data_IF_382968326845
#
_entry.id   IF_382968326845
#
_cell.length_a   1.000
_cell.length_b   1.000
_cell.length_c   1.000
_cell.angle_alpha   90.00
_cell.angle_beta   90.00
_cell.angle_gamma   90.00
#
_symmetry.space_group_name_H-M   'P 1'
#
loop_
_entity.id
_entity.type
_entity.pdbx_description
1 polymer ?
#
# COMPACT_ATOMS: atom_id res chain seq x y z
N UNK A 1 13.98 -2.85 23.79
CA UNK A 1 12.39 -2.16 24.06
C UNK A 1 12.10 -2.02 22.48
N UNK A 2 12.71 -1.11 22.01
CA UNK A 2 12.74 -0.56 20.48
C UNK A 2 12.47 -2.21 19.45
N UNK A 3 13.73 -2.39 19.48
CA UNK A 3 13.80 -3.63 18.89
C UNK A 3 13.04 -4.88 18.58
N UNK A 4 12.56 -5.32 20.21
CA UNK A 4 11.44 -6.15 20.45
C UNK A 4 10.36 -5.89 19.87
N UNK A 5 9.74 -4.21 19.81
CA UNK A 5 8.66 -4.17 19.28
C UNK A 5 8.41 -3.90 17.99
N UNK A 6 9.89 -3.37 16.84
CA UNK A 6 9.49 -3.77 15.35
C UNK A 6 10.46 -5.11 15.17
N UNK A 7 10.66 -5.81 15.91
CA UNK A 7 10.17 -7.46 15.54
C UNK A 7 9.30 -7.85 15.70
N UNK A 8 8.16 -7.90 16.60
CA UNK A 8 6.83 -7.79 17.01
C UNK A 8 6.09 -7.45 15.84
N UNK A 9 6.15 -5.86 15.23
CA UNK A 9 5.72 -5.37 14.33
C UNK A 9 5.72 -6.10 12.55
N UNK A 10 7.12 -6.52 12.76
CA UNK A 10 7.50 -7.29 11.74
C UNK A 10 6.96 -8.86 11.73
N UNK A 11 6.82 -9.71 12.58
CA UNK A 11 6.30 -10.78 13.08
C UNK A 11 4.71 -10.55 12.63
N UNK A 12 3.98 -9.37 12.93
CA UNK A 12 2.39 -9.34 12.84
C UNK A 12 2.23 -8.94 11.29
N UNK A 13 3.37 -8.17 10.63
CA UNK A 13 2.98 -7.91 9.23
C UNK A 13 2.91 -9.08 8.26
N UNK A 14 4.00 -9.88 8.71
CA UNK A 14 4.34 -11.08 8.07
C UNK A 14 2.93 -12.06 8.25
N UNK A 15 2.46 -12.29 9.21
CA UNK A 15 1.37 -12.83 9.28
C UNK A 15 0.30 -12.68 8.87
N UNK A 16 0.02 -11.47 8.61
CA UNK A 16 -0.94 -10.63 7.94
C UNK A 16 -0.75 -11.46 6.11
N UNK A 17 0.57 -10.92 6.08
CA UNK A 17 1.04 -11.77 4.58
C UNK A 17 0.90 -12.65 4.11
N UNK A 18 0.80 -13.72 5.21
CA UNK A 18 0.55 -15.10 4.99
C UNK A 18 -1.40 -15.36 4.57
N UNK A 19 -1.57 -14.55 5.59
CA UNK A 19 -3.28 -14.59 5.82
C UNK A 19 -3.79 -14.08 3.87
N UNK A 20 -2.98 -13.42 3.34
CA UNK A 20 -3.14 -12.48 1.90
C UNK A 20 -3.35 -14.10 0.98
N UNK A 21 -1.61 -14.62 1.32
CA UNK A 21 -1.04 -15.73 0.42
C UNK A 21 -2.88 -16.72 0.39
N UNK A 22 -3.35 -16.89 1.54
CA UNK A 22 -4.25 -18.13 1.22
C UNK A 22 -5.47 -17.36 1.14
N UNK A 23 -5.41 -16.43 0.22
CA UNK A 23 -7.04 -15.45 0.20
C UNK A 23 -7.11 -15.84 -1.48
N UNK A 24 -8.01 -15.80 -1.89
CA UNK A 24 -8.38 -15.73 -3.39
C UNK A 24 -7.75 -15.12 -4.34
N UNK A 25 -7.35 -13.81 -4.68
CA UNK A 25 -6.10 -13.52 -5.05
C UNK A 25 -4.79 -14.25 -5.43
N UNK A 26 -4.57 -14.65 -4.60
CA UNK A 26 -3.33 -15.64 -4.68
C UNK A 26 -3.65 -16.71 -5.47
N UNK A 27 -4.77 -17.59 -4.77
CA UNK A 27 -5.27 -18.21 -5.30
C UNK A 27 -4.95 -18.89 -7.40
N UNK A 28 -5.65 -17.45 -7.32
CA UNK A 28 -6.29 -17.29 -8.95
C UNK A 28 -4.93 -17.12 -9.91
N UNK A 29 -4.04 -16.11 -9.20
CA UNK A 29 -2.90 -16.22 -9.61
C UNK A 29 -1.87 -17.13 -9.72
N UNK A 30 -1.81 -18.21 -9.17
CA UNK A 30 -0.93 -19.13 -8.96
C UNK A 30 -1.46 -20.77 -9.64
N UNK A 31 -3.30 -20.56 -10.01
CA UNK A 31 -3.59 -21.75 -10.53
C UNK A 31 -4.20 -21.42 -11.77
N UNK A 32 -3.86 -20.60 -12.32
CA UNK A 32 -4.24 -19.72 -13.94
C UNK A 32 -3.58 -19.01 -14.06
N UNK A 33 -3.28 -18.62 -15.97
CA UNK A 33 -3.14 -17.42 -16.41
C UNK A 33 -3.70 -16.26 -15.71
N UNK A 34 -2.77 -15.12 -15.75
CA UNK A 34 -3.39 -13.51 -14.99
C UNK A 34 -3.96 -13.10 -16.56
N UNK A 35 -5.21 -12.80 -16.22
CA UNK A 35 -5.98 -12.04 -17.32
C UNK A 35 -5.85 -10.61 -17.58
N UNK A 36 -5.81 -10.00 -18.54
CA UNK A 36 -5.73 -8.52 -18.69
C UNK A 36 -6.94 -8.11 -17.92
N UNK A 37 -8.07 -8.09 -17.66
CA UNK A 37 -9.28 -7.92 -17.17
C UNK A 37 -8.74 -7.70 -14.99
N UNK A 38 -8.17 -8.66 -14.76
CA UNK A 38 -7.88 -9.02 -13.52
C UNK A 38 -6.35 -7.90 -13.20
N UNK A 39 -5.47 -7.50 -14.10
CA UNK A 39 -4.51 -6.97 -14.23
C UNK A 39 -4.57 -5.26 -14.22
N UNK A 40 -5.78 -4.95 -15.08
CA UNK A 40 -6.68 -3.94 -15.28
C UNK A 40 -7.29 -3.40 -13.84
N UNK A 41 -7.95 -4.62 -13.53
CA UNK A 41 -8.90 -3.82 -12.06
C UNK A 41 -7.95 -3.50 -11.14
N UNK A 42 -6.79 -4.60 -10.47
CA UNK A 42 -5.70 -4.36 -9.71
C UNK A 42 -5.45 -2.97 -10.14
N UNK A 43 -4.80 -2.70 -11.60
CA UNK A 43 -3.99 -1.28 -11.22
C UNK A 43 -5.47 0.10 -11.21
N UNK A 44 -6.01 -0.17 -11.75
CA UNK A 44 -7.21 0.44 -11.23
C UNK A 44 -7.80 0.91 -10.20
N UNK A 45 -7.34 -0.27 -8.79
CA UNK A 45 -7.17 -0.20 -7.31
C UNK A 45 -6.48 0.76 -6.53
N UNK A 46 -5.25 0.32 -7.21
CA UNK A 46 -3.60 0.90 -7.18
C UNK A 46 -3.96 2.38 -7.23
N UNK A 47 -4.40 2.64 -8.57
CA UNK A 47 -5.00 4.32 -8.75
C UNK A 47 -6.07 4.70 -7.66
N UNK A 48 -6.63 4.18 -7.69
CA UNK A 48 -7.57 4.28 -6.61
C UNK A 48 -7.19 4.82 -4.96
N UNK A 49 -6.38 3.88 -4.45
CA UNK A 49 -5.73 4.26 -2.81
C UNK A 49 -4.97 5.24 -3.10
N UNK A 50 -3.69 5.01 -4.35
CA UNK A 50 -2.78 5.65 -4.53
C UNK A 50 -2.75 7.48 -4.25
N UNK A 51 -3.96 7.94 -5.66
CA UNK A 51 -4.67 9.16 -5.29
C UNK A 51 -4.41 9.76 -3.87
N UNK A 52 -5.24 9.16 -2.85
CA UNK A 52 -5.42 9.40 -1.44
C UNK A 52 -3.95 9.78 -0.98
N UNK A 53 -2.81 8.61 -1.24
CA UNK A 53 -1.79 8.26 0.07
C UNK A 53 -1.11 9.75 0.10
N UNK A 54 -0.73 10.51 -0.79
CA UNK A 54 -0.23 12.04 -0.18
C UNK A 54 -0.95 12.83 0.50
N UNK A 55 -2.46 13.17 0.34
CA UNK A 55 -3.17 13.49 1.14
C UNK A 55 -3.73 13.39 2.59
N UNK A 56 -3.95 12.38 2.56
CA UNK A 56 -3.82 11.44 4.05
C UNK A 56 -2.97 11.39 4.84
N UNK A 57 -1.42 11.46 4.18
CA UNK A 57 -0.46 11.53 4.92
C UNK A 57 -0.33 13.23 5.14
N UNK A 58 -0.81 14.30 4.62
CA UNK A 58 -0.65 15.60 4.96
C UNK A 58 -1.73 16.10 6.07
N UNK A 59 -2.48 15.15 5.96
CA UNK A 59 -3.65 15.18 6.92
C UNK A 59 -3.35 14.90 8.48
N UNK A 60 -2.51 13.87 8.48
CA UNK A 60 -1.90 13.99 9.76
C UNK A 60 -1.76 14.94 10.69
N UNK A 61 -1.18 15.75 9.99
CA UNK A 61 -0.78 17.34 10.94
C UNK A 61 -1.94 18.20 11.43
N UNK A 62 -3.17 17.53 11.15
CA UNK A 62 -4.06 17.90 11.71
C UNK A 62 -4.13 17.52 13.57
N UNK A 63 -3.72 16.73 14.21
CA UNK A 63 -2.93 16.14 15.19
C UNK A 63 -1.75 17.06 15.52
N UNK A 64 -1.32 17.51 16.68
CA UNK A 64 -0.18 17.76 17.00
C UNK A 64 1.00 16.68 17.32
N UNK A 65 2.19 17.24 16.64
CA UNK A 65 3.03 16.02 16.68
C UNK A 65 4.25 16.82 16.54
N UNK A 66 5.60 16.00 17.32
CA UNK A 66 7.06 16.72 16.97
C UNK A 66 7.37 17.39 15.47
N UNK A 67 7.55 18.70 15.39
CA UNK A 67 8.30 19.71 14.24
C UNK A 67 9.13 17.68 13.47
N UNK A 68 9.78 17.02 14.31
CA UNK A 68 11.10 16.65 13.34
C UNK A 68 9.69 15.33 12.54
N UNK A 69 8.70 15.39 12.83
CA UNK A 69 7.77 13.97 12.79
C UNK A 69 6.94 14.53 11.39
N UNK A 70 6.53 15.50 11.96
CA UNK A 70 5.84 16.74 10.94
C UNK A 70 6.08 16.91 9.28
N UNK A 71 7.92 17.19 9.76
CA UNK A 71 8.87 17.19 8.37
C UNK A 71 8.99 16.35 7.95
N UNK A 72 9.09 14.90 8.50
CA UNK A 72 8.65 13.75 7.49
C UNK A 72 7.72 13.23 6.77
N UNK A 73 6.86 13.83 7.56
CA UNK A 73 5.26 13.74 6.89
C UNK A 73 4.94 14.46 5.77
N UNK A 74 5.36 15.67 5.60
CA UNK A 74 5.22 16.42 4.73
C UNK A 74 6.23 16.34 3.40
N UNK A 75 7.51 15.74 3.95
CA UNK A 75 8.41 15.43 2.79
C UNK A 75 7.69 13.85 1.90
N UNK A 76 7.52 12.96 2.52
CA UNK A 76 6.82 11.83 2.18
C UNK A 76 5.44 11.95 1.80
N UNK A 77 4.84 13.22 1.73
CA UNK A 77 3.52 13.34 1.18
C UNK A 77 3.29 14.15 0.32
N UNK A 78 4.47 15.05 0.20
CA UNK A 78 5.17 15.77 -1.28
C UNK A 78 5.91 14.93 -2.11
N UNK A 79 6.51 13.19 -1.53
CA UNK A 79 7.10 12.63 -2.57
C UNK A 79 6.18 11.85 -3.41
N UNK A 80 5.08 11.37 -2.52
CA UNK A 80 3.65 10.18 -2.96
C UNK A 80 2.62 11.07 -3.59
N UNK A 81 2.61 12.17 -4.00
CA UNK A 81 2.22 13.35 -4.70
C UNK A 81 1.90 12.80 -6.51
N UNK A 82 1.09 12.59 -6.88
CA UNK A 82 1.02 12.49 -8.10
C UNK A 82 1.15 10.58 -8.90
N UNK A 83 1.35 9.97 -7.53
CA UNK A 83 2.04 8.65 -8.15
C UNK A 83 1.22 8.18 -8.82
N UNK A 84 -0.18 7.75 -8.23
CA UNK A 84 -1.40 7.14 -9.45
C UNK A 84 -1.82 7.53 -10.49
N UNK A 85 -0.69 8.70 -11.12
CA UNK A 85 -1.06 8.69 -12.47
C UNK A 85 0.28 7.45 -13.25
N UNK A 86 0.90 6.69 -12.24
CA UNK A 86 2.09 5.95 -12.78
C UNK A 86 1.15 4.38 -13.37
N UNK A 87 0.44 4.73 -12.90
CA UNK A 87 -0.91 3.02 -12.24
C UNK A 87 -1.59 3.56 -13.87
N UNK A 88 -1.92 4.72 -14.18
CA UNK A 88 -2.58 4.86 -15.47
C UNK A 88 -1.89 5.17 -16.55
N UNK A 89 -0.52 5.36 -16.80
CA UNK A 89 0.20 5.45 -17.86
C UNK A 89 0.75 3.56 -17.99
N UNK A 90 1.28 3.00 -16.70
CA UNK A 90 1.18 1.55 -17.38
C UNK A 90 0.07 1.21 -17.91
N UNK A 91 -1.31 1.06 -17.53
CA UNK A 91 -2.40 0.79 -18.45
C UNK A 91 -2.64 0.95 -19.58
N UNK A 92 -1.91 2.45 -20.03
CA UNK A 92 -2.47 3.04 -21.45
C UNK A 92 -1.23 2.09 -22.02
N UNK A 93 0.24 1.87 -21.46
CA UNK A 93 1.15 1.46 -22.64
C UNK A 93 0.84 0.34 -22.97
N UNK A 94 -0.26 -0.62 -22.57
CA UNK A 94 -0.37 -2.26 -22.89
C UNK A 94 -1.93 -1.84 -23.39
N UNK A 95 -2.90 -0.62 -23.94
CA UNK A 95 -4.20 -0.51 -24.26
C UNK A 95 -5.11 -1.26 -23.21
N UNK A 96 -5.03 -1.57 -22.33
CA UNK A 96 -6.03 -1.17 -21.29
C UNK A 96 -6.98 -0.45 -20.02
N UNK A 97 -6.06 0.79 -20.16
CA UNK A 97 -6.94 1.93 -19.93
C UNK A 97 -7.99 2.43 -20.62
N UNK A 98 -8.91 2.87 -19.98
CA UNK A 98 -10.33 3.06 -20.45
C UNK A 98 -10.79 4.66 -19.39
N UNK A 99 -10.98 5.64 -20.29
CA UNK A 99 -11.21 7.17 -19.46
C UNK A 99 -12.54 6.69 -18.38
N UNK A 100 -13.56 6.00 -19.21
CA UNK A 100 -14.75 6.05 -18.00
C UNK A 100 -14.16 5.38 -16.88
N UNK A 101 -13.00 4.82 -16.59
CA UNK A 101 -12.79 3.75 -15.52
C UNK A 101 -12.43 4.90 -13.92
N UNK A 102 -11.68 6.19 -14.48
CA UNK A 102 -11.45 7.20 -13.91
C UNK A 102 -12.86 8.31 -12.73
N UNK A 103 -13.99 7.78 -13.59
CA UNK A 103 -15.06 7.89 -12.62
C UNK A 103 -15.80 6.67 -12.04
N UNK A 104 -15.42 5.69 -12.09
CA UNK A 104 -15.89 4.37 -11.29
C UNK A 104 -15.39 5.13 -10.14
N UNK A 105 -16.88 4.60 -9.02
CA UNK A 105 -15.95 4.18 -7.51
C UNK A 105 -15.07 3.14 -7.13
N UNK A 106 -14.02 3.45 -6.72
CA UNK A 106 -12.96 2.20 -5.66
C UNK A 106 -14.27 1.18 -5.54
N UNK A 107 -13.64 -0.37 -5.54
CA UNK A 107 -13.96 -1.66 -4.28
C UNK A 107 -14.17 -1.21 -3.55
N UNK A 108 -15.69 -1.51 -2.52
CA UNK A 108 -15.80 -1.49 -1.35
C UNK A 108 -14.60 -1.81 -0.46
N UNK A 109 -13.43 -2.63 -0.60
CA UNK A 109 -12.17 -2.76 0.20
C UNK A 109 -11.26 -1.94 0.04
N UNK A 110 -11.21 -1.06 -0.97
CA UNK A 110 -10.47 0.38 -1.13
C UNK A 110 -10.99 1.28 -0.67
N UNK A 111 -12.36 1.36 -0.76
CA UNK A 111 -13.09 2.65 -0.30
C UNK A 111 -12.69 2.53 1.34
N UNK A 112 -13.03 1.08 1.47
CA UNK A 112 -12.40 1.30 3.36
C UNK A 112 -11.47 1.71 3.90
N UNK A 113 -10.83 0.60 2.70
CA UNK A 113 -8.93 1.25 3.45
C UNK A 113 -8.63 2.71 3.14
N UNK A 114 -8.52 3.23 1.77
CA UNK A 114 -9.03 5.02 2.28
C UNK A 114 -9.55 5.69 3.64
N UNK A 115 -10.84 5.13 3.74
CA UNK A 115 -11.62 5.70 4.88
C UNK A 115 -10.74 5.64 6.24
N UNK A 116 -10.42 4.23 6.39
CA UNK A 116 -9.56 4.32 7.69
C UNK A 116 -8.68 4.74 7.66
N UNK A 117 -7.22 4.81 6.47
CA UNK A 117 -6.32 5.58 7.01
C UNK A 117 -6.68 6.84 7.17
N UNK A 118 -7.72 7.54 6.43
CA UNK A 118 -8.20 9.11 6.69
C UNK A 118 -8.84 9.18 8.37
N UNK A 119 -9.66 8.12 8.90
CA UNK A 119 -9.81 8.26 10.09
C UNK A 119 -8.62 7.99 11.43
N UNK A 120 -7.87 7.37 10.68
CA UNK A 120 -6.51 7.09 11.65
C UNK A 120 -5.94 8.62 11.55
N UNK A 121 -5.86 9.20 10.66
CA UNK A 121 -4.75 10.52 10.35
C UNK A 121 -5.36 11.59 10.79
N UNK A 122 -7.01 11.65 10.89
CA UNK A 122 -7.49 12.87 11.77
C UNK A 122 -7.97 12.72 13.29
N UNK A 123 -7.64 11.43 13.60
CA UNK A 123 -8.02 10.90 14.95
C UNK A 123 -6.88 10.96 15.64
N UNK A 124 -5.51 10.26 15.18
CA UNK A 124 -4.41 9.48 16.14
C UNK A 124 -3.63 10.63 15.36
N UNK A 125 -3.04 11.00 14.56
CA UNK A 125 -2.24 12.04 13.58
C UNK A 125 -1.03 10.73 13.10
N UNK A 126 0.00 11.34 13.13
CA UNK A 126 1.17 10.63 12.10
C UNK A 126 2.02 9.38 13.16
N UNK A 127 1.71 9.28 14.29
CA UNK A 127 2.32 8.22 14.96
C UNK A 127 1.98 6.78 14.46
N UNK A 128 0.30 6.98 14.67
CA UNK A 128 -0.02 5.45 14.45
C UNK A 128 -0.42 4.84 13.19
N UNK A 129 -0.47 6.37 11.86
CA UNK A 129 0.35 5.76 10.53
C UNK A 129 1.77 5.15 10.28
N UNK A 130 2.73 5.14 10.81
CA UNK A 130 3.77 4.86 10.36
C UNK A 130 3.65 3.51 10.54
N UNK A 131 2.69 2.64 11.03
CA UNK A 131 1.46 1.02 11.13
C UNK A 131 1.81 0.38 9.17
N UNK A 132 0.91 1.76 8.60
CA UNK A 132 0.65 1.93 7.18
C UNK A 132 1.55 1.98 6.48
N UNK A 133 2.91 2.80 6.73
CA UNK A 133 4.24 2.94 6.20
C UNK A 133 4.80 1.92 5.90
N UNK A 134 5.18 1.36 7.23
CA UNK A 134 6.02 0.33 7.58
C UNK A 134 5.92 -0.95 6.95
N UNK A 135 5.33 -1.35 6.19
CA UNK A 135 4.62 -2.77 5.59
C UNK A 135 4.38 -2.05 4.23
N UNK A 136 4.08 -0.42 3.46
CA UNK A 136 3.83 -0.34 2.33
C UNK A 136 5.17 -0.18 1.92
N UNK A 137 5.89 0.27 2.58
CA UNK A 137 7.55 0.98 1.47
C UNK A 137 8.12 -0.77 1.75
N UNK A 138 7.93 -1.95 2.25
CA UNK A 138 8.94 -3.09 2.44
C UNK A 138 7.94 -4.28 1.84
N UNK A 139 6.57 -3.55 0.98
CA UNK A 139 5.86 -4.61 0.18
C UNK A 139 6.13 -5.73 -0.58
N UNK A 140 7.31 -4.91 -1.89
CA UNK A 140 7.52 -5.55 -2.95
C UNK A 140 8.36 -7.05 -2.42
N UNK A 141 9.31 -7.26 -1.48
CA UNK A 141 9.53 -8.54 -1.15
C UNK A 141 8.91 -9.55 -1.29
N UNK A 142 7.55 -8.92 -0.91
CA UNK A 142 6.20 -9.96 -0.39
C UNK A 142 5.42 -9.86 -1.67
N UNK A 143 5.53 -9.42 -2.61
CA UNK A 143 4.94 -9.26 -4.23
C UNK A 143 5.25 -9.45 -5.35
N UNK A 144 6.87 -9.64 -5.30
CA UNK A 144 7.65 -9.91 -6.48
C UNK A 144 7.48 -10.97 -7.00
N UNK A 145 7.42 -12.07 -6.74
CA UNK A 145 6.57 -13.19 -7.13
C UNK A 145 5.25 -13.21 -8.36
N UNK A 146 4.17 -12.23 -7.62
CA UNK A 146 3.25 -11.73 -8.53
C UNK A 146 3.45 -10.82 -9.34
N UNK A 147 4.27 -9.83 -9.11
CA UNK A 147 4.37 -9.40 -10.62
C UNK A 147 5.29 -9.78 -10.78
N UNK A 148 6.28 -10.72 -11.21
CA UNK A 148 6.89 -11.73 -12.36
C UNK A 148 6.24 -12.19 -12.94
N UNK A 149 5.30 -13.08 -12.20
CA UNK A 149 4.07 -13.91 -12.84
C UNK A 149 2.92 -13.10 -13.51
N UNK A 150 2.32 -11.99 -13.08
CA UNK A 150 1.87 -10.87 -14.08
C UNK A 150 2.35 -10.25 -15.13
N UNK A 151 4.04 -10.18 -15.46
CA UNK A 151 4.80 -9.84 -16.53
C UNK A 151 4.99 -10.87 -17.20
N UNK A 152 4.90 -11.77 -16.87
CA UNK A 152 5.31 -13.06 -17.61
C UNK A 152 4.19 -13.56 -18.70
N UNK A 153 2.82 -13.49 -17.75
CA UNK A 153 1.38 -14.24 -18.60
C UNK A 153 1.12 -13.32 -19.50
N UNK A 154 1.43 -11.65 -18.98
CA UNK A 154 0.81 -10.63 -20.35
C UNK A 154 2.00 -10.57 -21.21
N UNK A 155 3.00 -10.79 -20.79
CA UNK A 155 4.33 -10.22 -22.13
C UNK A 155 4.63 -8.37 -21.30
N UNK A 156 4.51 -8.60 -20.39
CA UNK A 156 5.16 -7.06 -19.97
C UNK A 156 6.30 -7.19 -19.63
N UNK A 157 7.09 -5.46 -20.13
CA UNK A 157 8.24 -5.21 -20.01
C UNK A 157 8.18 -4.69 -18.87
N UNK A 158 9.54 -3.84 -18.54
CA UNK A 158 9.56 -3.09 -16.93
C UNK A 158 8.95 -1.74 -17.40
N UNK A 159 8.90 -1.43 -18.72
CA UNK A 159 8.66 -0.24 -19.19
C UNK A 159 7.22 0.01 -19.18
N UNK A 160 6.46 -0.95 -18.92
CA UNK A 160 4.79 -1.13 -18.82
C UNK A 160 4.33 -1.36 -17.45
N UNK A 161 5.50 -1.28 -16.70
CA UNK A 161 5.17 -1.86 -15.14
C UNK A 161 5.48 -0.44 -13.99
N UNK A 162 5.47 0.76 -14.66
CA UNK A 162 6.48 1.69 -14.22
C UNK A 162 6.29 2.18 -12.94
N UNK A 163 4.75 2.12 -12.07
CA UNK A 163 4.49 2.15 -10.85
C UNK A 163 5.20 1.51 -10.36
N UNK A 164 5.74 0.06 -10.05
CA UNK A 164 6.01 -1.12 -9.69
C UNK A 164 7.68 -1.08 -9.48
N UNK A 165 8.12 -0.43 -10.66
CA UNK A 165 9.54 -0.66 -10.84
C UNK A 165 9.89 0.71 -10.53
N UNK A 166 9.25 1.79 -10.38
CA UNK A 166 9.81 3.04 -9.19
C UNK A 166 10.05 2.98 -7.87
N UNK A 167 8.77 2.62 -7.75
CA UNK A 167 8.67 2.17 -6.03
C UNK A 167 9.78 1.20 -5.34
N UNK A 168 10.08 0.43 -6.58
CA UNK A 168 11.50 -0.46 -5.71
C UNK A 168 12.63 0.06 -5.26
N UNK A 169 13.02 1.06 -6.17
CA UNK A 169 14.18 1.54 -6.44
C UNK A 169 13.88 3.10 -5.15
N UNK A 170 12.67 3.16 -5.01
CA UNK A 170 12.88 4.42 -4.29
C UNK A 170 12.73 4.08 -2.47
N UNK A 171 11.81 2.99 -2.32
CA UNK A 171 11.68 2.14 -1.18
C UNK A 171 12.44 1.76 -0.12
N UNK A 172 13.87 1.88 -0.50
CA UNK A 172 14.47 1.29 0.27
C UNK A 172 15.23 2.07 1.39
N UNK A 173 15.42 3.64 0.59
CA UNK A 173 15.48 4.36 1.58
C UNK A 173 14.23 4.91 2.31
N UNK A 174 12.68 5.09 1.65
CA UNK A 174 11.24 5.29 2.63
C UNK A 174 12.05 4.41 3.67
N UNK A 175 11.92 3.01 3.37
CA UNK A 175 11.72 1.64 4.57
C UNK A 175 12.95 2.11 5.71
N UNK A 176 13.85 2.55 5.33
CA UNK A 176 14.59 2.87 6.40
C UNK A 176 14.13 4.43 7.42
N UNK A 177 13.70 4.99 6.24
CA UNK A 177 13.71 6.59 7.05
C UNK A 177 12.36 6.34 8.31
N UNK A 178 11.08 5.63 7.40
CA UNK A 178 9.95 4.98 8.50
C UNK A 178 10.70 4.27 9.49
N UNK A 179 11.55 2.64 9.68
CA UNK A 179 11.77 2.27 10.66
C UNK A 179 12.77 3.34 11.70
N UNK A 180 13.50 4.06 11.24
CA UNK A 180 14.05 5.45 12.40
C UNK A 180 12.85 6.01 12.41
N UNK A 181 11.75 6.38 11.64
CA UNK A 181 10.47 7.25 12.65
C UNK A 181 9.87 6.11 13.44
N UNK A 182 9.66 5.15 13.26
CA UNK A 182 9.42 3.99 14.37
C UNK A 182 10.09 4.31 15.63
N UNK A 183 11.20 4.08 15.78
CA UNK A 183 12.11 3.62 16.48
C UNK A 183 12.52 5.35 17.52
N UNK A 184 12.51 6.34 16.82
CA UNK A 184 11.98 8.02 17.75
C UNK A 184 10.93 8.48 17.95
N UNK A 185 9.84 7.93 17.83
CA UNK A 185 8.44 8.38 17.82
C UNK A 185 7.40 7.74 18.49
N UNK A 186 7.55 6.17 18.74
CA UNK A 186 7.47 5.11 19.22
C UNK A 186 7.28 4.93 20.54
N UNK A 187 6.94 5.58 21.49
CA UNK A 187 7.83 5.72 22.92
C UNK A 187 7.31 5.04 23.85
N UNK A 188 6.08 4.86 23.83
CA UNK A 188 4.88 4.45 24.54
C UNK A 188 4.19 2.73 24.36
N UNK A 189 3.34 1.98 25.32
CA UNK A 189 3.13 0.79 25.00
C UNK A 189 1.66 1.18 24.14
N UNK A 190 1.24 2.01 24.51
CA UNK A 190 0.01 2.67 23.81
C UNK A 190 0.46 3.03 21.95
N UNK A 191 1.05 3.81 21.96
CA UNK A 191 1.92 4.01 20.72
C UNK A 191 1.45 2.72 19.99
N UNK A 192 2.53 1.84 19.99
CA UNK A 192 2.93 0.60 19.74
C UNK A 192 2.02 -0.31 19.28
N UNK A 193 1.23 -0.18 20.38
CA UNK A 193 -0.60 -1.04 19.81
C UNK A 193 -1.10 -0.47 18.46
N UNK A 194 -1.13 0.65 19.24
CA UNK A 194 -1.92 1.55 17.96
C UNK A 194 -1.27 1.21 16.50
N UNK A 195 -0.08 1.26 16.16
CA UNK A 195 0.47 1.07 15.39
C UNK A 195 0.47 0.03 14.70
N UNK A 196 0.30 -1.24 15.40
CA UNK A 196 0.47 -2.65 15.20
C UNK A 196 -1.12 -2.73 14.71
N UNK A 197 -1.86 -2.23 15.60
CA UNK A 197 -3.71 -2.36 15.11
C UNK A 197 -3.23 -1.76 13.71
N UNK A 198 -2.97 -0.55 13.23
CA UNK A 198 -2.63 0.05 11.63
C UNK A 198 -2.21 -0.46 10.86
N UNK A 199 -1.03 -1.31 11.06
CA UNK A 199 -0.75 -1.95 10.38
C UNK A 199 -1.38 -3.47 9.82
N UNK A 200 -1.73 -4.11 10.70
CA UNK A 200 -2.75 -5.04 10.46
C UNK A 200 -4.25 -5.24 10.03
N UNK A 201 -4.86 -3.66 10.53
CA UNK A 201 -6.10 -3.37 9.31
C UNK A 201 -5.46 -3.26 8.01
N UNK A 202 -4.88 -2.37 7.96
CA UNK A 202 -4.69 -1.75 6.50
C UNK A 202 -4.06 -3.25 5.31
N UNK A 203 -3.41 -3.82 6.12
CA UNK A 203 -3.01 -4.77 5.48
C UNK A 203 -4.09 -5.96 4.95
N UNK A 204 -4.49 -6.37 6.23
CA UNK A 204 -6.51 -6.66 6.33
C UNK A 204 -6.75 -6.24 5.12
N UNK A 205 -7.10 -5.16 5.00
CA UNK A 205 -8.09 -4.11 3.81
C UNK A 205 -7.27 -4.28 2.42
N UNK A 206 -5.82 -4.65 2.31
CA UNK A 206 -5.24 -4.69 1.22
C UNK A 206 -5.86 -6.22 0.56
N UNK A 207 -5.31 -6.68 1.71
CA UNK A 207 -5.90 -8.40 1.21
C UNK A 207 -7.61 -8.81 0.49
N UNK A 208 -8.27 -7.93 1.33
CA UNK A 208 -10.33 -7.65 0.87
C UNK A 208 -10.20 -7.35 -0.32
N UNK A 209 -9.23 -6.26 -0.70
CA UNK A 209 -8.80 -5.81 -1.98
C UNK A 209 -8.69 -6.60 -3.21
N UNK A 210 -7.20 -6.84 -2.77
CA UNK A 210 -6.98 -7.84 -3.90
C UNK A 210 -7.89 -9.30 -4.10
N UNK A 211 -8.56 -9.82 -3.12
CA UNK A 211 -9.61 -10.76 -2.93
C UNK A 211 -10.92 -10.40 -3.78
N UNK A 212 -11.39 -9.05 -3.86
CA UNK A 212 -12.38 -8.71 -4.48
C UNK A 212 -12.29 -8.62 -5.78
N UNK A 213 -10.82 -8.20 -6.36
CA UNK A 213 -10.56 -7.87 -7.71
C UNK A 213 -10.56 -9.63 -8.71
N UNK A 214 -9.82 -10.67 -7.19
CA UNK A 214 -10.25 -11.88 -8.36
C UNK A 214 -11.15 -12.51 -8.60
N UNK A 215 -11.73 -12.09 -7.34
CA UNK A 215 -13.50 -12.76 -7.37
C UNK A 215 -14.80 -12.04 -9.00
N UNK A 216 -14.19 -10.91 -8.76
CA UNK A 216 -14.98 -9.86 -9.99
C UNK A 216 -14.49 -10.59 -11.40
N UNK A 217 -13.45 -11.28 -11.47
CA UNK A 217 -12.69 -11.63 -13.18
C UNK A 217 -12.53 -13.17 -13.14
N UNK A 218 -13.29 -14.05 -11.84
CA UNK A 218 -13.05 -15.62 -12.29
C UNK A 218 -14.38 -16.32 -13.03
#
# INVERSE_FOLDING_TARGET
MQDQFIDSLQAAVNAEWERIRQGAFHQRLTQRPVSREIYREMMMQVYHYTRHNSTNQAVCAFVDAPEKLLKFVYRHATEELGHEWMAVRDLKSVELFREEDLAKPPLPATEALIGYLYSVALRYGPVPRLGYSFWAESSYAQIDGWLKKIASDLSLRKENMTFFSSHIQADVGHAAQVEQALREFVTTPQQQQQVLQVAKTTLFLTGQLLDQVARLHD
#
